data_IF_222589759790
#
_entry.id   IF_222589759790
#
_cell.length_a   1.000
_cell.length_b   1.000
_cell.length_c   1.000
_cell.angle_alpha   90.00
_cell.angle_beta   90.00
_cell.angle_gamma   90.00
#
_symmetry.space_group_name_H-M   'P 1'
#
loop_
_entity.id
_entity.type
_entity.pdbx_description
1 polymer ?
#
# COMPACT_ATOMS: atom_id res chain seq x y z
N UNK A 1 -6.73 8.80 -18.28
CA UNK A 1 -7.34 7.80 -18.10
C UNK A 1 -8.54 7.70 -17.99
N UNK A 2 -9.40 6.80 -18.65
CA UNK A 2 -11.37 7.56 -18.30
C UNK A 2 -11.54 6.78 -17.17
N UNK A 3 -11.99 7.84 -16.73
CA UNK A 3 -12.75 7.87 -15.40
C UNK A 3 -14.31 7.43 -15.66
N UNK A 4 -14.17 6.10 -14.85
CA UNK A 4 -15.66 5.03 -15.21
C UNK A 4 -16.45 5.89 -13.81
N UNK A 5 -18.09 5.54 -14.84
CA UNK A 5 -19.13 5.79 -14.55
C UNK A 5 -19.23 5.54 -12.92
N UNK A 6 -18.87 4.13 -12.69
CA UNK A 6 -18.86 3.36 -11.12
C UNK A 6 -18.07 3.98 -10.16
N UNK A 7 -16.79 4.58 -10.85
CA UNK A 7 -15.93 5.51 -9.78
C UNK A 7 -16.37 6.80 -9.16
N UNK A 8 -16.93 7.47 -10.78
CA UNK A 8 -17.66 8.47 -10.73
C UNK A 8 -19.03 8.71 -9.69
N UNK A 9 -19.51 7.38 -9.35
CA UNK A 9 -21.28 7.75 -8.93
C UNK A 9 -20.62 7.37 -7.45
N UNK A 10 -19.60 6.23 -7.11
CA UNK A 10 -19.34 5.94 -6.01
C UNK A 10 -18.82 7.44 -5.19
N UNK A 11 -17.88 8.24 -6.06
CA UNK A 11 -17.34 9.38 -5.11
C UNK A 11 -18.29 10.08 -5.06
N UNK A 12 -19.25 10.50 -5.84
CA UNK A 12 -20.66 11.41 -5.61
C UNK A 12 -21.20 11.18 -4.28
N UNK A 13 -21.21 9.73 -3.80
CA UNK A 13 -22.06 9.41 -2.76
C UNK A 13 -20.71 9.61 -1.69
N UNK A 14 -19.68 9.31 -1.57
CA UNK A 14 -18.54 9.51 -0.36
C UNK A 14 -18.77 10.91 -0.66
N UNK A 15 -18.49 12.06 -1.59
CA UNK A 15 -18.42 13.17 -1.08
C UNK A 15 -20.03 13.77 -0.24
N UNK A 16 -20.15 13.50 -0.85
CA UNK A 16 -22.19 13.28 -0.19
C UNK A 16 -22.42 12.98 1.87
N UNK A 17 -21.72 12.15 2.00
CA UNK A 17 -21.83 11.76 3.13
C UNK A 17 -20.55 12.74 3.96
N UNK A 18 -19.67 12.58 3.50
CA UNK A 18 -18.39 13.71 4.35
C UNK A 18 -19.12 15.47 4.30
N UNK A 19 -19.63 15.83 3.35
CA UNK A 19 -20.60 16.99 3.11
C UNK A 19 -21.47 16.98 4.33
N UNK A 20 -22.27 15.54 4.57
CA UNK A 20 -23.30 15.75 5.48
C UNK A 20 -22.73 15.62 6.48
N UNK A 21 -21.44 15.49 7.27
CA UNK A 21 -20.85 15.47 8.65
C UNK A 21 -21.25 14.07 9.13
N UNK A 22 -21.73 13.07 7.95
CA UNK A 22 -21.84 11.79 8.83
C UNK A 22 -20.66 11.25 8.75
N UNK A 23 -19.68 11.73 8.15
CA UNK A 23 -18.35 10.92 8.32
C UNK A 23 -17.28 12.32 8.57
N UNK A 24 -16.17 12.50 9.34
CA UNK A 24 -15.85 13.43 9.60
C UNK A 24 -14.01 12.64 9.52
N UNK A 25 -13.16 13.03 8.83
CA UNK A 25 -11.37 12.67 9.20
C UNK A 25 -10.85 13.58 9.83
N UNK A 26 -10.59 12.91 11.05
CA UNK A 26 -9.19 13.98 11.68
C UNK A 26 -7.67 13.43 11.31
N UNK A 27 -6.99 14.70 11.50
CA UNK A 27 -5.35 14.50 11.53
C UNK A 27 -5.73 13.19 12.71
N UNK A 28 -4.03 13.11 13.06
CA UNK A 28 -3.78 11.86 13.86
C UNK A 28 -2.95 12.49 14.93
N UNK A 29 -2.36 12.35 15.84
CA UNK A 29 -1.67 13.13 17.22
C UNK A 29 -0.71 13.66 17.10
N UNK A 30 0.15 12.84 16.60
CA UNK A 30 1.70 13.40 16.34
C UNK A 30 2.15 14.48 15.42
N UNK A 31 0.57 14.71 14.15
CA UNK A 31 0.78 15.83 13.87
C UNK A 31 0.01 16.70 14.32
N UNK A 32 -1.19 16.60 14.65
CA UNK A 32 -1.93 17.40 15.40
C UNK A 32 -1.22 18.66 16.57
N UNK A 33 -0.45 17.46 17.35
CA UNK A 33 0.87 18.15 18.36
C UNK A 33 2.06 18.93 17.90
N UNK A 34 2.48 18.83 16.29
CA UNK A 34 3.14 19.68 15.76
C UNK A 34 2.35 21.14 15.41
N UNK A 35 1.54 21.19 14.66
CA UNK A 35 0.41 21.46 14.28
C UNK A 35 -0.18 22.43 15.36
N UNK A 36 -0.67 22.17 16.22
CA UNK A 36 -0.88 22.96 17.57
C UNK A 36 0.20 23.72 18.26
N UNK A 37 1.56 23.67 18.25
CA UNK A 37 2.84 24.21 18.67
C UNK A 37 3.09 25.44 17.51
N UNK A 38 2.48 25.22 16.38
CA UNK A 38 2.59 26.48 15.31
C UNK A 38 4.01 25.93 14.83
N UNK A 39 4.42 24.18 14.25
CA UNK A 39 5.68 24.98 13.78
C UNK A 39 5.89 24.74 13.00
N UNK A 40 6.90 25.74 12.35
CA UNK A 40 7.20 25.77 10.78
C UNK A 40 7.88 24.57 10.15
N UNK A 41 7.95 24.13 9.21
CA UNK A 41 8.36 23.29 8.67
C UNK A 41 9.64 23.22 8.56
N UNK A 42 9.84 24.88 7.97
CA UNK A 42 11.70 24.78 7.90
C UNK A 42 12.69 24.65 9.17
N UNK A 43 11.94 24.43 10.04
CA UNK A 43 12.51 24.14 11.55
C UNK A 43 12.56 23.03 12.08
N UNK A 44 11.31 22.39 11.32
CA UNK A 44 11.84 20.46 11.72
C UNK A 44 12.54 19.71 11.01
N UNK A 45 13.62 20.53 10.37
CA UNK A 45 14.50 19.24 9.94
C UNK A 45 15.59 18.56 10.73
N UNK A 46 14.83 17.22 10.80
CA UNK A 46 15.60 16.51 11.43
C UNK A 46 14.69 15.70 12.72
N UNK A 47 13.41 16.50 12.54
CA UNK A 47 12.26 15.48 13.59
C UNK A 47 11.96 14.54 12.87
N UNK A 48 11.51 13.59 13.69
CA UNK A 48 11.04 12.36 13.72
C UNK A 48 9.42 12.00 12.86
N UNK A 49 8.77 13.04 13.26
CA UNK A 49 7.70 13.21 12.35
C UNK A 49 7.70 14.11 11.30
N UNK A 50 8.83 15.29 11.10
CA UNK A 50 8.44 16.43 9.81
C UNK A 50 7.82 15.51 8.62
N UNK A 51 8.41 14.16 7.81
CA UNK A 51 7.87 13.77 6.87
C UNK A 51 6.22 13.31 6.75
N UNK A 52 5.96 13.40 8.18
CA UNK A 52 3.93 13.12 8.55
C UNK A 52 3.64 14.12 8.63
N UNK A 53 4.14 15.17 9.19
CA UNK A 53 3.52 16.60 8.92
C UNK A 53 3.29 17.01 7.48
N UNK A 54 4.47 17.13 6.64
CA UNK A 54 4.67 17.49 5.24
C UNK A 54 3.02 16.56 4.33
N UNK A 55 3.20 15.49 4.42
CA UNK A 55 2.12 15.17 4.29
C UNK A 55 0.90 15.26 4.30
N UNK A 56 0.58 15.61 5.87
CA UNK A 56 -0.89 16.42 6.05
C UNK A 56 -1.01 17.83 6.42
N UNK A 57 0.21 18.62 6.01
CA UNK A 57 0.16 20.13 6.08
C UNK A 57 -1.12 20.41 5.13
N UNK A 58 -0.80 20.09 4.14
CA UNK A 58 -2.22 21.13 3.32
C UNK A 58 -3.35 20.42 3.52
N UNK A 59 -4.02 19.33 4.24
CA UNK A 59 -5.57 19.07 4.41
C UNK A 59 -5.08 20.16 6.06
N UNK A 60 -4.41 20.35 6.66
CA UNK A 60 -4.48 20.77 8.02
C UNK A 60 -4.53 22.51 7.54
N UNK A 61 -4.28 22.91 6.30
CA UNK A 61 -4.19 24.48 5.76
C UNK A 61 -5.77 24.05 5.76
N UNK A 62 -6.26 23.33 4.97
CA UNK A 62 -7.82 23.35 4.14
C UNK A 62 -8.45 23.68 5.76
N UNK A 63 -8.26 22.76 6.98
CA UNK A 63 -8.88 22.68 8.10
C UNK A 63 -9.15 24.16 8.40
N UNK A 64 -7.78 25.04 8.36
CA UNK A 64 -7.65 25.98 9.33
C UNK A 64 -8.95 26.83 8.19
N UNK A 65 -9.15 26.95 7.47
CA UNK A 65 -9.77 27.48 6.45
C UNK A 65 -11.04 27.36 6.67
N UNK A 66 -11.43 26.12 6.94
CA UNK A 66 -12.80 25.35 6.59
C UNK A 66 -12.79 24.20 7.77
N UNK A 67 -12.96 24.37 9.05
CA UNK A 67 -13.65 24.17 9.92
C UNK A 67 -14.15 22.78 10.45
N UNK A 68 -13.76 21.78 10.56
CA UNK A 68 -14.35 20.37 10.49
C UNK A 68 -14.29 19.65 9.16
N UNK A 69 -14.14 20.58 7.61
CA UNK A 69 -14.55 19.73 6.74
C UNK A 69 -12.94 19.31 6.03
N UNK A 70 -12.28 20.71 5.93
CA UNK A 70 -11.10 20.47 5.00
C UNK A 70 -10.26 19.46 5.67
N UNK A 71 -9.53 19.33 6.48
CA UNK A 71 -9.60 17.78 6.46
C UNK A 71 -9.97 16.68 5.99
N UNK A 72 -11.39 16.60 5.91
CA UNK A 72 -12.37 15.16 5.47
C UNK A 72 -12.18 15.73 3.74
N UNK A 73 -12.12 16.71 3.14
CA UNK A 73 -12.09 17.06 2.08
C UNK A 73 -10.75 16.49 1.40
N UNK A 74 -9.56 17.00 1.96
CA UNK A 74 -8.45 16.37 1.54
C UNK A 74 -8.22 15.04 1.78
N UNK A 75 -8.71 14.11 2.35
CA UNK A 75 -8.71 12.80 1.92
C UNK A 75 -9.77 12.51 1.29
N UNK A 76 -10.84 12.79 1.06
CA UNK A 76 -11.82 12.49 0.00
C UNK A 76 -10.73 12.56 -1.36
N UNK A 77 -9.66 13.57 -1.34
CA UNK A 77 -8.71 13.68 -2.54
C UNK A 77 -7.96 12.22 -2.67
N UNK A 78 -7.43 11.65 -1.43
CA UNK A 78 -6.72 10.02 -1.55
C UNK A 78 -7.83 9.40 -1.74
N UNK A 79 -8.72 9.21 -1.28
CA UNK A 79 -10.01 8.12 -1.70
C UNK A 79 -10.16 8.26 -2.92
N UNK A 80 -9.81 8.91 -3.71
CA UNK A 80 -10.32 9.04 -5.17
C UNK A 80 -8.88 8.63 -5.87
N UNK A 81 -8.09 8.81 -5.50
CA UNK A 81 -6.73 8.40 -5.84
C UNK A 81 -6.74 7.11 -5.66
N UNK A 82 -6.86 6.46 -4.61
CA UNK A 82 -7.18 5.42 -4.03
C UNK A 82 -7.89 4.29 -4.83
N UNK A 83 -9.47 4.40 -4.85
CA UNK A 83 -10.48 4.07 -6.08
C UNK A 83 -9.95 4.05 -7.12
N UNK A 84 -9.42 5.08 -8.36
CA UNK A 84 -8.45 5.23 -9.62
C UNK A 84 -7.58 4.38 -9.53
N UNK A 85 -6.80 4.15 -8.93
CA UNK A 85 -5.36 3.10 -8.74
C UNK A 85 -5.62 1.40 -8.74
N UNK A 86 -6.68 1.60 -7.77
CA UNK A 86 -7.01 0.03 -7.13
C UNK A 86 -8.17 -0.59 -8.30
N UNK A 87 -9.01 -0.18 -8.84
CA UNK A 87 -9.47 0.05 -10.43
C UNK A 87 -8.48 -0.47 -11.42
N UNK A 88 -7.41 0.78 -11.50
CA UNK A 88 -6.10 0.20 -12.53
C UNK A 88 -5.50 -0.84 -12.25
N UNK A 89 -5.11 -1.53 -10.81
CA UNK A 89 -4.85 -3.11 -10.25
C UNK A 89 -5.25 -3.70 -10.64
N UNK A 90 -6.82 -4.04 -10.47
CA UNK A 90 -7.98 -4.87 -11.22
C UNK A 90 -7.92 -5.19 -12.37
N UNK A 91 -7.96 -4.66 -13.12
CA UNK A 91 -7.35 -4.35 -14.63
C UNK A 91 -6.24 -4.79 -14.81
N UNK A 92 -5.45 -4.54 -14.48
CA UNK A 92 -3.51 -5.00 -14.78
C UNK A 92 -3.83 -6.43 -14.83
N UNK A 93 -4.34 -6.79 -13.50
CA UNK A 93 -4.27 -8.79 -13.32
C UNK A 93 -5.23 -9.30 -13.34
N UNK A 94 -6.53 -8.81 -13.86
CA UNK A 94 -7.57 -10.00 -13.90
C UNK A 94 -8.20 -9.43 -15.34
N UNK A 95 -7.92 -8.35 -15.84
CA UNK A 95 -8.61 -8.02 -16.93
C UNK A 95 -10.04 -7.32 -17.47
N UNK A 96 -10.61 -7.47 -16.19
CA UNK A 96 -12.28 -7.34 -15.62
C UNK A 96 -12.47 -5.97 -14.75
N UNK A 97 -13.32 -5.65 -14.66
CA UNK A 97 -13.33 -4.64 -13.79
C UNK A 97 -13.80 -5.14 -12.66
N UNK A 98 -13.71 -4.47 -11.26
CA UNK A 98 -14.17 -4.93 -9.96
C UNK A 98 -15.86 -4.71 -10.24
N UNK A 99 -16.73 -5.84 -9.60
CA UNK A 99 -18.43 -5.56 -9.16
C UNK A 99 -18.67 -4.57 -8.24
N UNK A 100 -19.75 -4.50 -8.41
CA UNK A 100 -20.54 -3.03 -7.52
C UNK A 100 -20.19 -3.88 -5.75
N UNK A 101 -20.54 -5.01 -5.36
CA UNK A 101 -20.33 -5.60 -4.30
C UNK A 101 -18.41 -5.86 -3.85
N UNK A 102 -17.74 -5.64 -4.52
CA UNK A 102 -16.41 -5.48 -4.26
C UNK A 102 -15.85 -4.08 -4.09
N UNK A 103 -16.36 -3.09 -5.00
CA UNK A 103 -16.34 -1.77 -4.98
C UNK A 103 -16.96 -1.39 -3.44
N UNK A 104 -18.18 -1.68 -3.07
CA UNK A 104 -18.70 -1.16 -1.72
C UNK A 104 -18.31 -1.58 -0.38
N UNK A 105 -17.75 -2.73 -0.46
CA UNK A 105 -16.78 -3.36 0.34
C UNK A 105 -15.45 -2.41 0.62
N UNK A 106 -14.91 -2.37 -0.83
CA UNK A 106 -13.44 -1.31 -1.08
C UNK A 106 -13.84 0.05 0.00
N UNK A 107 -15.33 0.65 -0.14
CA UNK A 107 -15.40 2.10 0.52
C UNK A 107 -15.77 1.71 1.68
N UNK A 108 -16.57 1.05 2.30
CA UNK A 108 -17.05 0.86 3.58
C UNK A 108 -15.88 0.74 4.20
N UNK A 109 -15.05 -0.17 4.14
CA UNK A 109 -14.05 0.00 4.55
C UNK A 109 -12.73 1.25 4.72
N UNK A 110 -13.29 1.98 3.49
CA UNK A 110 -12.43 3.39 3.92
C UNK A 110 -13.29 4.71 4.94
N UNK A 111 -14.60 3.98 5.45
CA UNK A 111 -15.57 4.42 6.24
C UNK A 111 -15.05 4.38 7.72
N UNK A 112 -14.57 3.47 7.78
CA UNK A 112 -13.60 2.77 9.11
C UNK A 112 -12.30 3.38 9.37
N UNK A 113 -12.07 4.34 8.17
CA UNK A 113 -10.76 4.31 8.59
C UNK A 113 -10.60 6.14 9.42
N UNK A 114 -8.88 6.47 9.90
CA UNK A 114 -8.99 7.75 10.13
C UNK A 114 -8.49 8.42 8.69
N UNK A 115 -8.06 9.76 8.66
CA UNK A 115 -7.22 10.04 7.72
C UNK A 115 -5.53 9.92 7.45
N UNK A 116 -4.95 9.54 8.34
CA UNK A 116 -3.58 8.59 8.05
C UNK A 116 -4.19 7.38 7.58
N UNK A 117 -5.26 6.13 7.86
CA UNK A 117 -5.20 5.09 6.75
C UNK A 117 -5.19 5.66 5.99
N UNK A 118 -6.20 6.39 5.52
CA UNK A 118 -6.93 6.38 4.05
C UNK A 118 -5.88 6.97 3.03
N UNK A 119 -4.52 7.93 3.85
CA UNK A 119 -3.27 8.29 2.65
C UNK A 119 -2.59 7.36 3.20
N UNK A 120 -2.07 6.14 3.96
CA UNK A 120 -1.37 5.06 3.92
C UNK A 120 -2.06 4.16 2.81
N UNK A 121 -2.92 3.82 2.86
CA UNK A 121 -3.57 2.65 1.36
C UNK A 121 -3.64 3.45 0.11
N UNK A 122 -3.31 4.95 0.15
CA UNK A 122 -2.72 5.39 -1.44
C UNK A 122 -1.12 5.30 -1.31
N UNK A 123 0.17 5.21 -0.21
CA UNK A 123 0.98 4.77 -0.71
C UNK A 123 0.78 3.54 -0.97
N UNK A 124 0.36 2.80 -0.19
CA UNK A 124 0.52 1.36 -0.60
C UNK A 124 -0.21 0.97 -2.09
N UNK A 125 -1.14 1.76 -2.47
CA UNK A 125 -1.86 1.39 -3.78
C UNK A 125 -0.92 1.84 -4.71
N UNK A 126 -0.68 2.59 -5.04
CA UNK A 126 0.96 3.47 -5.91
C UNK A 126 2.20 2.19 -5.65
N UNK A 127 2.21 1.65 -4.94
CA UNK A 127 3.47 0.29 -4.33
C UNK A 127 3.23 -0.28 -4.96
N UNK A 128 1.71 -0.99 -5.06
CA UNK A 128 1.38 -2.39 -5.77
C UNK A 128 1.32 -2.23 -7.29
N UNK A 129 0.70 -1.06 -7.74
CA UNK A 129 1.05 -0.55 -8.64
C UNK A 129 2.56 -0.55 -9.69
N UNK A 130 2.99 -0.36 -8.71
CA UNK A 130 4.64 -0.31 -9.21
C UNK A 130 5.06 -1.50 -9.30
N UNK A 131 5.06 -2.19 -7.95
CA UNK A 131 5.44 -3.71 -8.39
C UNK A 131 4.63 -4.65 -9.56
N UNK A 132 3.49 -4.43 -9.41
CA UNK A 132 2.76 -4.99 -10.12
C UNK A 132 3.40 -5.09 -11.71
N UNK A 133 3.79 -3.55 -12.13
CA UNK A 133 4.54 -3.30 -13.76
C UNK A 133 6.37 -3.50 -13.44
N UNK A 134 6.69 -3.79 -12.36
CA UNK A 134 8.38 -3.88 -12.31
C UNK A 134 7.80 -5.65 -12.92
N UNK A 135 6.97 -6.45 -12.13
CA UNK A 135 7.24 -8.10 -12.33
C UNK A 135 7.02 -8.44 -13.99
N UNK A 136 6.71 -6.93 -14.73
CA UNK A 136 7.01 -7.44 -16.18
C UNK A 136 8.15 -7.44 -16.87
N UNK A 137 9.19 -7.63 -16.47
CA UNK A 137 10.55 -7.68 -17.38
C UNK A 137 10.77 -6.93 -18.07
N UNK A 138 10.19 -7.63 -19.47
CA UNK A 138 10.45 -6.79 -20.70
C UNK A 138 9.81 -5.83 -20.99
N UNK A 139 8.61 -5.24 -20.39
CA UNK A 139 8.29 -4.46 -20.67
C UNK A 139 8.77 -2.77 -19.63
N UNK A 140 9.35 -1.80 -20.47
CA UNK A 140 9.24 -0.61 -19.82
C UNK A 140 8.67 0.32 -19.28
N UNK A 141 8.63 0.67 -17.70
CA UNK A 141 7.77 0.93 -16.92
C UNK A 141 7.84 2.81 -16.84
N UNK A 142 6.31 3.40 -16.84
CA UNK A 142 6.68 5.01 -16.88
C UNK A 142 6.97 5.14 -15.33
N UNK A 143 8.07 6.32 -15.32
CA UNK A 143 7.95 7.48 -14.07
C UNK A 143 8.31 6.15 -12.98
N UNK A 144 8.99 4.98 -12.88
CA UNK A 144 9.70 3.92 -12.13
C UNK A 144 10.03 4.97 -10.55
N UNK A 145 10.79 5.76 -10.83
CA UNK A 145 11.34 6.80 -9.54
C UNK A 145 10.55 7.44 -8.88
N UNK A 146 9.54 8.60 -10.13
CA UNK A 146 8.37 9.38 -9.35
C UNK A 146 7.41 8.27 -8.36
N UNK A 147 6.87 7.42 -9.37
CA UNK A 147 6.17 6.99 -8.65
C UNK A 147 6.14 5.83 -6.72
N UNK A 148 7.83 5.95 -7.32
CA UNK A 148 8.48 4.95 -6.19
C UNK A 148 8.79 6.23 -5.05
N UNK A 149 9.17 6.94 -5.41
CA UNK A 149 9.41 8.34 -4.51
C UNK A 149 7.86 8.99 -4.06
N UNK A 150 6.65 8.98 -4.36
CA UNK A 150 5.90 9.19 -4.04
C UNK A 150 4.98 8.21 -3.36
N UNK A 151 4.84 6.82 -3.76
CA UNK A 151 4.55 6.15 -2.56
C UNK A 151 5.08 5.94 -1.21
N UNK A 152 6.91 5.84 -1.39
CA UNK A 152 6.96 6.40 0.20
C UNK A 152 7.06 7.59 0.85
N UNK A 153 6.97 8.60 0.52
CA UNK A 153 6.92 9.57 0.78
C UNK A 153 5.47 9.53 1.40
N UNK A 154 4.35 9.50 0.59
CA UNK A 154 2.56 9.16 1.68
C UNK A 154 2.72 7.98 2.30
N UNK A 155 4.23 7.13 2.34
CA UNK A 155 4.11 6.05 3.53
C UNK A 155 4.55 6.29 4.87
N UNK A 156 5.14 7.85 4.40
CA UNK A 156 5.41 8.35 5.80
C UNK A 156 4.97 8.24 7.14
N UNK A 157 3.63 9.01 6.58
CA UNK A 157 2.02 8.45 7.75
C UNK A 157 2.16 7.72 8.56
N UNK A 158 3.12 6.59 8.41
CA UNK A 158 3.10 5.48 9.36
C UNK A 158 4.26 4.63 8.69
N UNK A 159 5.34 4.54 9.91
CA UNK A 159 7.02 3.82 9.61
C UNK A 159 6.17 2.44 9.59
N UNK A 160 5.59 1.54 10.08
CA UNK A 160 4.92 0.28 9.58
C UNK A 160 5.32 -0.07 7.71
N UNK A 161 4.01 1.12 7.45
CA UNK A 161 3.60 1.42 5.87
C UNK A 161 4.76 1.79 5.50
N UNK A 162 5.36 2.20 5.41
CA UNK A 162 6.64 3.06 4.68
C UNK A 162 7.44 1.93 4.51
N UNK A 163 8.05 1.45 5.28
CA UNK A 163 8.63 -0.03 5.72
C UNK A 163 8.15 -0.99 4.62
N UNK A 164 6.87 -1.29 4.45
CA UNK A 164 6.29 -2.99 3.81
C UNK A 164 6.56 -2.03 2.14
N UNK A 165 6.05 -1.25 2.04
CA UNK A 165 6.52 -0.04 1.24
C UNK A 165 7.41 -0.24 0.14
N UNK A 166 8.65 0.58 1.15
CA UNK A 166 10.00 0.41 0.66
C UNK A 166 10.17 -1.30 0.40
N UNK A 167 10.17 -1.97 0.89
CA UNK A 167 10.42 -3.54 0.78
C UNK A 167 10.15 -4.45 -0.29
N UNK A 168 8.75 -3.86 -0.38
CA UNK A 168 7.73 -4.53 -1.65
C UNK A 168 8.49 -3.75 -2.83
N UNK A 169 8.96 -2.70 -2.82
CA UNK A 169 9.33 -1.86 -4.14
C UNK A 169 10.84 -2.64 -4.59
N UNK A 170 11.67 -3.14 -3.05
CA UNK A 170 12.74 -3.37 -3.35
C UNK A 170 13.11 -4.51 -3.74
N UNK A 171 11.97 -5.62 -3.32
CA UNK A 171 11.66 -6.46 -3.60
C UNK A 171 11.49 -7.00 -4.94
N UNK A 172 10.65 -6.34 -5.65
CA UNK A 172 10.37 -6.60 -7.35
C UNK A 172 11.54 -5.75 -7.92
N UNK A 173 11.99 -4.73 -7.43
CA UNK A 173 13.29 -4.26 -8.09
C UNK A 173 14.20 -5.42 -8.55
N UNK A 174 14.66 -6.25 -7.42
CA UNK A 174 15.55 -7.10 -7.29
C UNK A 174 15.25 -8.63 -8.47
N UNK A 175 13.62 -9.01 -8.07
CA UNK A 175 13.34 -9.78 -9.18
C UNK A 175 13.32 -9.10 -10.67
N UNK A 176 13.16 -8.19 -11.05
CA UNK A 176 12.93 -7.59 -12.19
C UNK A 176 14.68 -7.74 -12.66
N UNK A 177 15.37 -7.63 -11.73
CA UNK A 177 17.36 -6.68 -12.17
C UNK A 177 17.43 -8.65 -12.65
N UNK A 178 17.03 -9.40 -11.58
CA UNK A 178 17.33 -11.04 -11.70
C UNK A 178 17.00 -11.65 -13.31
N UNK A 179 15.72 -11.17 -13.61
CA UNK A 179 15.48 -11.51 -14.80
C UNK A 179 15.38 -10.84 -16.03
N UNK A 180 16.93 -10.01 -16.02
CA UNK A 180 17.11 -9.11 -17.10
C UNK A 180 16.64 -8.28 -17.40
N UNK A 181 15.47 -7.68 -16.64
CA UNK A 181 14.36 -6.61 -17.31
C UNK A 181 15.27 -4.97 -16.73
N UNK A 182 16.18 -4.99 -15.70
CA UNK A 182 17.31 -3.60 -15.68
C UNK A 182 18.56 -4.06 -16.07
N UNK A 183 18.74 -2.74 -16.88
CA UNK A 183 20.43 -3.23 -17.60
C UNK A 183 21.12 -1.97 -16.64
N UNK A 184 21.60 -2.88 -15.64
CA UNK A 184 22.50 -1.23 -14.98
C UNK A 184 23.27 -0.67 -16.21
N UNK A 185 23.51 -0.92 -17.28
CA UNK A 185 24.31 0.05 -18.44
C UNK A 185 23.50 1.27 -18.98
N UNK A 186 22.51 1.31 -18.60
CA UNK A 186 21.18 1.94 -18.63
C UNK A 186 21.13 3.16 -17.83
N UNK A 187 21.18 4.39 -18.45
CA UNK A 187 21.15 5.43 -17.19
C UNK A 187 19.90 5.83 -16.28
N UNK A 188 18.75 5.12 -16.89
CA UNK A 188 17.58 4.87 -16.01
C UNK A 188 17.95 3.73 -15.17
N UNK A 189 18.23 2.60 -15.37
CA UNK A 189 18.77 1.52 -14.41
C UNK A 189 19.90 2.26 -12.90
N UNK A 190 20.61 2.79 -13.58
CA UNK A 190 21.51 3.35 -12.55
C UNK A 190 20.79 4.84 -12.01
N UNK A 191 20.09 5.29 -12.19
CA UNK A 191 19.52 6.45 -11.52
C UNK A 191 18.37 5.67 -10.64
N UNK A 192 17.71 4.57 -11.06
CA UNK A 192 16.78 3.62 -10.25
C UNK A 192 17.14 3.01 -8.83
N UNK A 193 18.43 2.25 -9.25
CA UNK A 193 19.12 2.13 -8.03
C UNK A 193 19.57 3.18 -7.42
N UNK A 194 20.33 3.95 -7.69
CA UNK A 194 20.87 5.26 -6.95
C UNK A 194 19.76 6.02 -5.72
N UNK A 195 18.37 6.36 -6.87
CA UNK A 195 17.21 6.79 -5.65
C UNK A 195 16.86 5.72 -4.50
N UNK A 196 16.81 4.07 -5.03
CA UNK A 196 16.42 3.74 -4.10
C UNK A 196 17.72 3.06 -3.34
N UNK A 197 18.71 3.52 -3.52
CA UNK A 197 19.86 3.65 -2.39
C UNK A 197 20.08 5.02 -1.43
N UNK A 198 19.52 6.31 -2.27
CA UNK A 198 19.52 7.05 -1.29
C UNK A 198 17.87 7.44 -0.75
N UNK A 199 17.09 6.87 -1.20
CA UNK A 199 15.94 6.35 -0.32
C UNK A 199 16.23 5.32 1.09
N UNK A 200 16.91 4.19 0.44
CA UNK A 200 17.50 3.54 1.64
C UNK A 200 18.51 4.20 2.61
N UNK A 201 19.19 5.20 2.24
CA UNK A 201 20.03 5.82 3.25
C UNK A 201 18.83 6.81 4.64
N UNK A 202 18.84 7.83 3.46
CA UNK A 202 17.71 8.78 4.12
C UNK A 202 16.59 7.97 5.01
N UNK A 203 15.85 6.99 4.40
CA UNK A 203 15.27 6.65 5.64
C UNK A 203 15.41 5.57 6.40
N UNK A 204 16.99 4.77 6.49
CA UNK A 204 17.48 3.92 7.02
C UNK A 204 17.90 4.93 8.43
N UNK A 205 18.23 6.02 8.45
CA UNK A 205 18.49 6.93 9.62
C UNK A 205 16.94 7.14 10.28
N UNK A 206 16.10 6.97 9.41
CA UNK A 206 14.86 7.89 10.06
C UNK A 206 14.05 5.84 10.87
N UNK A 207 14.20 5.25 10.03
CA UNK A 207 13.66 3.81 10.50
C UNK A 207 14.29 3.62 11.92
N UNK A 208 15.74 3.50 11.72
CA UNK A 208 16.56 3.38 13.34
C UNK A 208 15.85 4.09 14.02
N UNK A 209 15.91 6.11 14.22
CA UNK A 209 15.05 6.78 15.16
C UNK A 209 13.93 6.15 15.17
N UNK A 210 13.08 5.22 14.46
CA UNK A 210 11.67 5.12 14.69
C UNK A 210 11.81 3.71 15.41
N UNK A 211 12.42 2.40 15.06
CA UNK A 211 13.01 1.95 16.00
C UNK A 211 13.52 2.16 17.48
N UNK A 212 14.32 2.64 17.43
CA UNK A 212 14.92 3.46 19.19
C UNK A 212 13.39 4.08 20.00
N UNK A 213 13.19 4.87 18.99
CA UNK A 213 11.74 5.49 19.41
C UNK A 213 10.38 4.27 20.02
N UNK A 214 10.31 3.45 19.45
CA UNK A 214 9.39 2.56 19.57
C UNK A 214 9.76 1.56 20.99
N UNK A 215 10.96 1.39 20.93
CA UNK A 215 11.64 0.70 21.93
C UNK A 215 11.54 1.61 22.95
N UNK A 216 11.72 2.83 23.33
CA UNK A 216 12.09 3.22 24.88
C UNK A 216 10.18 4.16 25.12
N UNK A 217 10.03 3.78 23.46
CA UNK A 217 8.15 4.02 24.23
C UNK A 217 7.54 2.47 24.95
N UNK A 218 8.17 1.43 24.84
CA UNK A 218 7.78 0.31 25.33
C UNK A 218 8.81 -0.11 26.69
N UNK A 219 9.58 0.89 27.13
CA UNK A 219 10.16 0.85 28.35
C UNK A 219 11.66 0.30 27.67
N UNK A 220 12.31 0.41 26.71
CA UNK A 220 13.69 0.19 26.52
C UNK A 220 14.12 -1.48 26.45
N UNK A 221 15.24 -1.41 25.91
CA UNK A 221 16.00 -3.24 26.03
C UNK A 221 15.08 -4.37 25.28
N UNK A 222 15.95 -5.37 25.90
CA UNK A 222 14.82 -6.57 25.74
C UNK A 222 13.38 -6.88 25.77
N UNK A 223 13.19 -6.17 27.08
CA UNK A 223 11.93 -6.07 27.45
C UNK A 223 11.19 -5.09 26.61
N UNK A 224 11.52 -4.37 26.13
CA UNK A 224 10.69 -3.02 25.66
C UNK A 224 10.60 -3.91 23.92
N UNK A 225 11.14 -4.43 23.18
CA UNK A 225 11.22 -5.61 22.47
C UNK A 225 10.03 -6.13 22.40
N UNK A 226 10.28 -6.77 23.41
CA UNK A 226 8.95 -8.04 24.06
C UNK A 226 7.57 -7.36 23.72
N UNK A 227 7.47 -6.21 24.62
CA UNK A 227 6.39 -5.41 24.60
C UNK A 227 5.79 -4.96 23.37
N UNK A 228 6.90 -4.05 22.64
CA UNK A 228 6.59 -4.36 21.13
C UNK A 228 5.98 -5.29 20.32
N UNK A 229 6.66 -6.15 20.44
CA UNK A 229 5.89 -7.52 19.85
C UNK A 229 4.91 -7.98 20.31
N UNK A 230 4.39 -7.69 21.89
CA UNK A 230 3.46 -8.16 21.98
C UNK A 230 2.60 -7.43 21.87
N UNK A 231 2.28 -6.02 21.10
CA UNK A 231 1.42 -4.89 20.86
C UNK A 231 1.34 -5.19 19.26
N UNK A 232 -0.24 -4.63 19.09
CA UNK A 232 -1.37 -4.85 17.50
C UNK A 232 -1.12 -6.87 17.51
N UNK A 233 -1.19 -7.36 16.22
CA UNK A 233 -1.74 -8.87 16.28
C UNK A 233 -1.16 -9.48 17.65
N UNK A 234 0.47 -9.18 17.62
CA UNK A 234 1.66 -9.37 18.69
C UNK A 234 0.31 -9.82 20.10
N UNK A 235 -0.74 -9.57 20.26
CA UNK A 235 -1.53 -9.59 21.45
C UNK A 235 -2.24 -10.66 21.65
N UNK A 236 -2.47 -11.29 20.49
CA UNK A 236 -3.43 -12.77 20.23
C UNK A 236 -2.36 -13.94 19.99
N UNK A 237 -1.12 -13.52 19.98
CA UNK A 237 -0.37 -14.21 20.34
C UNK A 237 0.57 -14.68 21.30
N UNK A 238 0.46 -13.82 22.42
CA UNK A 238 1.17 -13.33 23.81
C UNK A 238 -0.01 -13.28 24.48
N UNK A 239 -1.41 -13.62 24.37
CA UNK A 239 -2.21 -13.46 25.37
C UNK A 239 -2.89 -14.93 26.23
N UNK A 240 -1.66 -15.90 25.92
CA UNK A 240 -1.69 -17.15 26.24
C UNK A 240 -0.33 -17.87 27.47
N UNK A 241 -0.08 -17.67 28.50
CA UNK A 241 1.22 -18.05 28.92
C UNK A 241 1.95 -19.54 28.54
N UNK A 242 2.97 -19.61 27.95
CA UNK A 242 3.66 -20.67 27.29
C UNK A 242 3.44 -20.53 25.85
N UNK A 243 2.16 -20.68 25.24
CA UNK A 243 1.60 -20.62 24.26
C UNK A 243 2.09 -19.59 23.34
N UNK A 244 2.57 -18.75 23.24
CA UNK A 244 3.54 -17.88 22.61
C UNK A 244 4.70 -17.95 22.18
N UNK A 245 5.11 -18.50 22.88
CA UNK A 245 6.93 -18.83 22.79
C UNK A 245 6.75 -19.89 22.00
N UNK A 246 6.27 -21.13 21.95
CA UNK A 246 5.71 -21.89 21.24
C UNK A 246 5.25 -21.57 19.86
N UNK A 247 4.24 -20.81 19.65
CA UNK A 247 3.70 -20.31 18.20
C UNK A 247 5.03 -19.26 17.58
N UNK A 248 5.58 -18.47 18.60
CA UNK A 248 6.75 -17.76 18.11
C UNK A 248 8.08 -18.61 17.43
N UNK A 249 8.29 -19.59 18.24
CA UNK A 249 9.28 -20.42 17.35
C UNK A 249 8.55 -21.59 16.23
N UNK A 250 7.64 -21.81 16.39
CA UNK A 250 6.95 -22.05 15.04
C UNK A 250 6.72 -21.62 13.64
N UNK A 251 6.78 -20.51 14.17
CA UNK A 251 6.92 -19.58 13.45
C UNK A 251 8.03 -18.95 12.90
N UNK A 252 9.30 -19.15 13.31
CA UNK A 252 10.82 -19.03 12.66
C UNK A 252 11.11 -20.06 11.68
N UNK A 253 10.79 -21.19 11.65
CA UNK A 253 10.77 -22.63 10.74
C UNK A 253 10.24 -22.05 9.48
N UNK A 254 8.43 -22.39 9.99
CA UNK A 254 7.43 -22.02 9.26
C UNK A 254 7.52 -20.94 8.01
N UNK A 255 8.20 -19.26 8.84
CA UNK A 255 8.40 -18.18 8.24
C UNK A 255 10.04 -18.39 7.49
N UNK A 256 10.91 -19.25 7.60
CA UNK A 256 12.06 -19.70 6.76
C UNK A 256 11.86 -20.23 5.94
N UNK A 257 10.87 -21.35 5.79
CA UNK A 257 10.39 -21.88 4.68
C UNK A 257 9.48 -21.42 3.64
N UNK A 258 8.97 -20.71 4.30
CA UNK A 258 7.73 -19.50 3.46
C UNK A 258 8.76 -18.84 3.05
N UNK A 259 9.39 -17.96 3.23
CA UNK A 259 10.61 -16.94 2.68
C UNK A 259 11.09 -17.98 1.53
N UNK A 260 12.45 -19.16 1.81
CA UNK A 260 12.55 -19.79 1.24
C UNK A 260 11.28 -20.30 -0.16
N UNK A 261 10.14 -21.18 -0.15
CA UNK A 261 9.25 -20.55 -1.03
C UNK A 261 9.08 -19.34 -1.82
N UNK A 262 9.01 -18.37 -0.65
CA UNK A 262 8.72 -17.01 -1.81
C UNK A 262 10.19 -17.03 -2.64
N UNK A 263 11.03 -17.44 -2.34
CA UNK A 263 12.44 -16.43 -2.62
C UNK A 263 13.34 -17.93 -3.94
N UNK A 264 12.72 -18.90 -3.83
CA UNK A 264 12.81 -20.06 -4.50
C UNK A 264 11.92 -20.98 -5.28
N UNK A 265 11.11 -20.49 -4.71
CA UNK A 265 9.89 -21.63 -5.26
C UNK A 265 9.23 -21.08 -6.43
N UNK A 266 8.04 -21.75 -6.77
CA UNK A 266 7.43 -21.56 -8.39
C UNK A 266 7.31 -20.00 -8.30
N UNK A 267 6.92 -19.95 -9.41
CA UNK A 267 6.54 -18.43 -9.80
C UNK A 267 5.25 -17.68 -8.83
N UNK A 268 4.83 -16.74 -7.90
CA UNK A 268 3.74 -16.35 -7.12
C UNK A 268 3.67 -15.22 -7.76
N UNK A 269 1.92 -15.60 -8.25
CA UNK A 269 1.42 -14.14 -8.92
C UNK A 269 1.88 -13.01 -7.52
N UNK A 270 2.04 -11.73 -8.82
CA UNK A 270 2.59 -10.49 -7.34
C UNK A 270 1.58 -10.00 -6.67
N UNK A 271 0.55 -10.43 -7.23
CA UNK A 271 -0.57 -9.73 -6.15
C UNK A 271 -0.68 -10.75 -4.89
N UNK A 272 -0.39 -11.88 -4.74
CA UNK A 272 -0.23 -12.69 -4.28
C UNK A 272 1.18 -12.34 -3.05
N UNK A 273 2.22 -12.21 -3.69
CA UNK A 273 3.46 -11.90 -2.83
C UNK A 273 3.40 -10.41 -2.16
N UNK A 274 2.90 -9.90 -2.60
CA UNK A 274 1.91 -8.21 -2.17
C UNK A 274 1.07 -8.63 -0.88
N UNK A 275 0.22 -9.45 -0.91
CA UNK A 275 -1.06 -10.35 -0.25
C UNK A 275 0.12 -10.71 0.95
N UNK A 276 0.99 -11.26 0.45
CA UNK A 276 1.71 -12.15 2.00
C UNK A 276 2.94 -10.89 2.52
N UNK A 277 3.05 -10.06 2.07
CA UNK A 277 4.08 -9.28 1.92
C UNK A 277 3.05 -8.05 3.29
N UNK A 278 1.89 -7.86 2.75
CA UNK A 278 1.02 -7.04 3.90
C UNK A 278 0.23 -7.70 4.86
N UNK A 279 0.13 -8.89 4.87
CA UNK A 279 0.03 -9.61 6.32
C UNK A 279 0.53 -9.91 7.23
N UNK A 280 1.98 -9.96 6.69
CA UNK A 280 3.19 -9.77 7.54
C UNK A 280 3.70 -9.21 7.81
N UNK A 281 3.32 -7.64 7.20
CA UNK A 281 3.58 -6.54 7.79
C UNK A 281 2.27 -5.56 9.10
N UNK A 282 1.67 -6.88 9.11
CA UNK A 282 0.35 -6.53 10.23
C UNK A 282 1.40 -6.35 11.40
N UNK A 283 2.19 -7.25 11.47
CA UNK A 283 3.03 -7.41 12.82
C UNK A 283 3.55 -5.56 13.34
N UNK A 284 3.27 -4.90 12.34
CA UNK A 284 3.56 -3.82 12.72
C UNK A 284 2.46 -2.73 12.87
N UNK A 285 1.32 -3.47 13.06
CA UNK A 285 -0.10 -2.97 13.67
C UNK A 285 -0.90 -2.96 12.53
N UNK A 286 -2.39 -2.31 13.05
CA UNK A 286 -3.41 -3.04 12.38
C UNK A 286 -3.71 -2.32 11.13
N UNK A 287 -2.91 -1.04 11.44
CA UNK A 287 -3.26 0.27 9.62
C UNK A 287 -2.40 -0.47 9.03
N UNK A 288 -1.56 -1.59 9.14
CA UNK A 288 -0.53 -2.03 8.12
C UNK A 288 -1.53 -3.05 7.74
N UNK A 289 -1.87 -3.85 8.69
CA UNK A 289 -2.26 -5.09 8.34
C UNK A 289 -3.70 -5.27 6.67
N UNK A 290 -4.02 -3.82 7.55
CA UNK A 290 -5.05 -3.10 7.04
C UNK A 290 -4.79 -3.14 5.27
N UNK A 291 -3.70 -2.75 4.69
CA UNK A 291 -2.90 -2.97 3.58
C UNK A 291 -3.18 -4.00 2.51
N UNK A 292 -3.56 -5.02 3.37
CA UNK A 292 -3.52 -6.69 2.96
C UNK A 292 -5.49 -7.02 1.75
N UNK A 293 -6.12 -5.98 2.61
CA UNK A 293 -7.90 -5.56 2.27
C UNK A 293 -7.73 -5.36 0.60
N UNK A 294 -6.93 -4.25 0.46
CA UNK A 294 -7.19 -3.82 -1.31
C UNK A 294 -6.79 -5.54 -2.09
N UNK A 295 -5.59 -6.33 -1.92
CA UNK A 295 -5.45 -7.35 -2.35
C UNK A 295 -6.37 -8.50 -2.03
N UNK A 296 -7.41 -8.55 -0.91
CA UNK A 296 -8.09 -9.67 -0.80
C UNK A 296 -8.82 -9.35 -1.46
N UNK A 297 -9.73 -8.04 -2.09
CA UNK A 297 -10.71 -7.62 -2.65
C UNK A 297 -10.38 -8.11 -4.36
N UNK A 298 -9.61 -7.91 -4.29
CA UNK A 298 -8.61 -8.64 -5.55
C UNK A 298 -8.72 -9.74 -6.20
N UNK A 299 -8.39 -10.71 -5.25
CA UNK A 299 -8.86 -11.86 -5.39
C UNK A 299 -9.87 -12.20 -5.35
N UNK A 300 -10.77 -11.86 -3.93
CA UNK A 300 -12.21 -12.62 -4.24
C UNK A 300 -13.07 -11.79 -5.45
N UNK A 301 -13.15 -10.89 -6.13
CA UNK A 301 -13.72 -10.68 -7.29
C UNK A 301 -13.41 -11.68 -8.23
N UNK A 302 -12.04 -12.50 -8.05
CA UNK A 302 -11.15 -13.10 -9.18
C UNK A 302 -12.27 -14.58 -8.81
N UNK A 303 -11.96 -15.24 -7.26
CA UNK A 303 -13.13 -16.30 -6.87
C UNK A 303 -14.23 -16.03 -7.44
N UNK A 304 -15.02 -15.04 -6.78
CA UNK A 304 -16.42 -15.06 -7.23
C UNK A 304 -16.40 -15.14 -8.87
N UNK A 305 -15.83 -14.61 -9.75
CA UNK A 305 -15.76 -15.10 -11.09
C UNK A 305 -15.62 -16.34 -11.19
N UNK A 306 -14.98 -17.04 -11.01
CA UNK A 306 -14.87 -18.39 -11.31
C UNK A 306 -16.28 -19.36 -10.66
N UNK A 307 -16.68 -19.07 -9.57
CA UNK A 307 -17.61 -20.01 -8.94
C UNK A 307 -19.03 -19.64 -10.29
N UNK A 308 -19.10 -18.09 -10.90
CA UNK A 308 -19.87 -17.61 -11.77
C UNK A 308 -20.08 -18.46 -12.90
N UNK A 309 -19.08 -18.94 -13.16
CA UNK A 309 -18.24 -19.36 -14.47
C UNK A 309 -18.72 -20.94 -14.08
N UNK A 310 -18.24 -21.55 -13.03
CA UNK A 310 -18.88 -22.85 -13.11
C UNK A 310 -20.39 -23.27 -12.77
N UNK A 311 -21.25 -22.57 -12.05
CA UNK A 311 -22.40 -22.14 -12.42
C UNK A 311 -23.27 -21.92 -13.57
N UNK A 312 -21.95 -21.50 -14.28
CA UNK A 312 -23.19 -21.14 -16.13
C UNK A 312 -24.03 -19.46 -15.58
N UNK A 313 -23.67 -18.84 -14.64
CA UNK A 313 -24.45 -17.58 -14.38
C UNK A 313 -23.56 -16.57 -15.80
N UNK A 314 -22.27 -16.92 -15.82
CA UNK A 314 -21.66 -15.89 -16.83
C UNK A 314 -20.98 -16.44 -18.10
N UNK A 315 -21.28 -16.48 -18.86
CA UNK A 315 -20.92 -16.69 -20.62
C UNK A 315 -19.71 -15.90 -20.56
N UNK A 316 -18.75 -16.77 -21.19
CA UNK A 316 -17.19 -16.04 -21.18
C UNK A 316 -17.35 -14.83 -22.10
N UNK A 317 -16.49 -13.94 -21.74
CA UNK A 317 -16.41 -12.44 -23.03
C UNK A 317 -15.91 -13.89 -24.15
N UNK A 318 -16.30 -13.58 -25.28
CA UNK A 318 -15.97 -14.04 -26.36
C UNK A 318 -14.49 -12.88 -26.53
N UNK A 319 -13.55 -13.92 -26.60
CA UNK A 319 -12.08 -13.63 -27.01
C UNK A 319 -12.48 -13.17 -28.42
N UNK A 320 -11.77 -11.57 -28.31
CA UNK A 320 -11.54 -10.97 -29.72
C UNK A 320 -11.25 -11.91 -30.74
N UNK A 321 -12.37 -11.88 -31.38
CA UNK A 321 -11.63 -12.80 -33.03
C UNK A 321 -10.49 -11.93 -33.47
N UNK A 322 -9.35 -12.57 -33.60
CA UNK A 322 -8.10 -12.17 -33.68
C UNK A 322 -8.64 -12.20 -35.77
N UNK A 323 -9.28 -11.10 -35.70
CA UNK A 323 -9.57 -11.32 -37.31
C UNK A 323 -8.03 -10.66 -37.66
N UNK A 324 -7.54 -11.64 -38.67
CA UNK A 324 -6.96 -11.55 -39.65
C UNK A 324 -6.16 -10.50 -40.30
N UNK A 325 -4.90 -10.19 -39.83
CA UNK A 325 -4.68 -8.88 -40.56
C UNK A 325 -3.96 -9.74 -41.62
N UNK A 326 -4.17 -9.50 -43.10
CA UNK A 326 -3.31 -9.44 -44.01
C UNK A 326 -1.92 -10.40 -44.14
N UNK A 327 -2.49 -11.54 -44.49
CA UNK A 327 -1.50 -12.00 -45.32
C UNK A 327 -1.16 -11.18 -46.33
N UNK A 328 0.47 -11.54 -46.96
CA UNK A 328 1.01 -10.97 -48.14
C UNK A 328 0.27 -10.70 -49.46
N UNK A 329 0.06 -9.51 -49.83
CA UNK A 329 0.59 -9.28 -51.28
C UNK A 329 1.72 -8.32 -52.12
N UNK A 330 2.18 -9.28 -52.75
CA UNK A 330 3.49 -9.16 -53.30
C UNK A 330 2.66 -8.48 -54.44
N UNK A 331 3.76 -6.95 -54.62
CA UNK A 331 4.16 -6.63 -55.88
C UNK A 331 5.67 -5.54 -55.48
#
# INVERSE_FOLDING_TARGET
>A
MKVRISTLVILLLLLGITLSGVKEFSAWPQVLDLWLQQADPATLTGHPHFFRYMVAYPGLMLERDYPGLGFSLYCCLFMLLNASVWSAIVRKTHQVSPSYLIWGLFFLVHMFMNGRGVIAWSAWLLGVSLCIDMSRAQVPIKWPVVRGAVACFLGTVSTGVFVIVLFAIFLFFLERWKAGGVKLRNFSGLMALILLVLCGYVFLSYFIVAIEKNLDFYGGGMQGLMLMLKHGMGKIFFAGGGLGLILLLLALPVGALGALFFFFGPRIRPVRKLLIISMAGGLFGFTVLTLAIPLLLCEAGSAMRRVLRFLGLRRQPVAPVVGARGLNVTD
#
